data_IF_833433099020
#
_entry.id   IF_833433099020
#
_cell.length_a   1.000
_cell.length_b   1.000
_cell.length_c   1.000
_cell.angle_alpha   90.00
_cell.angle_beta   90.00
_cell.angle_gamma   90.00
#
_symmetry.space_group_name_H-M   'P 1'
#
loop_
_entity.id
_entity.type
_entity.pdbx_description
1 polymer ?
#
# COMPACT_ATOMS: atom_id res chain seq x y z
N UNK A 1 14.86 -50.92 3.14
CA UNK A 1 13.59 -50.01 2.19
C UNK A 1 12.43 -49.35 3.24
N UNK A 2 12.63 -49.95 4.61
CA UNK A 2 11.07 -49.09 5.95
C UNK A 2 11.42 -48.09 6.07
N UNK A 3 13.28 -47.60 6.11
CA UNK A 3 13.57 -46.06 6.48
C UNK A 3 13.37 -45.33 4.95
N UNK A 4 12.80 -45.11 4.28
CA UNK A 4 13.62 -44.48 3.10
C UNK A 4 11.98 -43.97 2.45
N UNK A 5 10.66 -44.55 3.07
CA UNK A 5 9.44 -44.12 2.63
C UNK A 5 9.01 -43.27 4.50
N UNK A 6 9.70 -43.44 5.09
CA UNK A 6 9.39 -41.93 6.21
C UNK A 6 10.13 -40.57 5.80
N UNK A 7 11.48 -40.96 5.50
CA UNK A 7 12.27 -39.92 5.30
C UNK A 7 11.06 -39.28 3.73
N UNK A 8 10.92 -39.89 2.63
CA UNK A 8 9.73 -38.88 1.88
C UNK A 8 8.65 -38.66 2.56
N UNK A 9 8.01 -39.40 3.42
CA UNK A 9 6.79 -38.86 3.87
C UNK A 9 6.97 -37.69 4.84
N UNK A 10 8.08 -37.86 5.50
CA UNK A 10 8.59 -36.56 6.01
C UNK A 10 8.67 -34.80 5.61
N UNK A 11 9.23 -35.11 4.00
CA UNK A 11 9.92 -34.16 3.52
C UNK A 11 8.32 -33.56 2.49
N UNK A 12 7.54 -34.79 2.44
CA UNK A 12 6.08 -34.29 1.98
C UNK A 12 5.45 -33.51 2.64
N UNK A 13 5.58 -33.62 4.00
CA UNK A 13 4.86 -33.16 5.12
C UNK A 13 5.19 -31.83 5.66
N UNK A 14 6.69 -31.57 5.36
CA UNK A 14 7.28 -30.58 5.69
C UNK A 14 7.26 -29.31 4.20
N UNK A 15 6.82 -29.67 2.90
CA UNK A 15 6.99 -29.14 2.15
C UNK A 15 5.34 -28.53 2.09
N UNK A 16 4.64 -29.14 2.80
CA UNK A 16 3.25 -28.98 2.92
C UNK A 16 2.67 -27.56 4.23
N UNK A 17 3.63 -27.67 4.85
CA UNK A 17 3.65 -26.89 6.26
C UNK A 17 4.63 -24.98 5.74
N UNK A 18 4.87 -25.35 4.49
CA UNK A 18 4.89 -23.22 3.88
C UNK A 18 4.09 -23.30 3.70
N UNK A 19 3.13 -22.68 4.15
CA UNK A 19 2.05 -21.94 3.91
C UNK A 19 2.38 -20.62 3.17
N UNK A 20 1.71 -20.61 2.39
CA UNK A 20 1.84 -19.47 0.85
C UNK A 20 1.66 -18.16 2.13
N UNK A 21 2.59 -17.74 2.79
CA UNK A 21 2.78 -16.09 3.17
C UNK A 21 2.93 -15.34 2.02
N UNK A 22 2.31 -15.08 1.09
CA UNK A 22 1.91 -13.72 0.04
C UNK A 22 1.31 -12.69 0.39
N UNK A 23 1.96 -11.67 1.20
CA UNK A 23 0.54 -10.99 0.54
C UNK A 23 2.12 -9.82 0.80
N UNK A 24 2.72 -9.17 -0.33
CA UNK A 24 2.11 -8.68 -1.10
C UNK A 24 2.10 -6.88 -1.08
N UNK A 25 2.89 -6.44 -0.92
CA UNK A 25 3.80 -5.21 -1.56
C UNK A 25 2.51 -4.87 -2.47
N UNK A 26 1.62 -4.22 -2.39
CA UNK A 26 1.12 -3.45 -3.34
C UNK A 26 1.29 -1.68 -3.69
N UNK A 27 1.44 -1.47 -4.57
CA UNK A 27 1.52 0.22 -5.13
C UNK A 27 0.45 0.05 -6.09
N UNK A 28 0.33 1.62 -5.60
CA UNK A 28 -0.67 2.12 -6.73
C UNK A 28 0.02 3.60 -7.12
N UNK A 29 -0.86 4.19 -7.94
CA UNK A 29 -0.29 5.75 -8.98
C UNK A 29 -1.74 6.33 -8.65
N UNK A 30 -1.34 7.78 -8.44
CA UNK A 30 -2.56 8.73 -8.31
C UNK A 30 -1.70 9.63 -8.87
N UNK A 31 -3.12 10.63 -10.37
CA UNK A 31 -2.52 11.06 -11.35
C UNK A 31 -3.80 12.28 -11.51
N UNK A 32 -3.29 12.53 -11.86
CA UNK A 32 -4.20 14.03 -12.72
C UNK A 32 -5.70 13.44 -12.92
N UNK A 33 -5.85 12.45 -13.79
CA UNK A 33 -7.39 12.19 -13.89
C UNK A 33 -7.54 11.22 -12.77
N UNK A 34 -7.19 11.00 -12.11
CA UNK A 34 -8.12 10.63 -10.14
C UNK A 34 -8.17 12.16 -9.82
N UNK A 35 -8.44 13.06 -9.98
CA UNK A 35 -8.33 14.67 -9.20
C UNK A 35 -10.05 14.86 -9.54
N UNK A 36 -10.26 15.64 -8.32
CA UNK A 36 -11.70 16.02 -8.32
C UNK A 36 -11.79 16.97 -9.11
N UNK A 37 -10.85 17.83 -9.48
CA UNK A 37 -11.13 18.82 -10.67
C UNK A 37 -9.72 18.76 -11.48
N UNK A 38 -9.93 19.32 -12.73
CA UNK A 38 -9.02 19.43 -13.76
C UNK A 38 -7.46 20.26 -12.99
N UNK A 39 -6.89 19.42 -12.93
CA UNK A 39 -5.54 20.30 -12.56
C UNK A 39 -4.30 20.23 -13.50
N UNK A 40 -3.96 21.42 -13.67
CA UNK A 40 -2.69 21.85 -15.26
C UNK A 40 -1.21 22.05 -13.94
N UNK A 41 -0.64 20.21 -13.80
CA UNK A 41 0.04 19.87 -13.74
C UNK A 41 0.49 18.47 -13.18
N UNK A 42 1.75 18.60 -13.88
CA UNK A 42 2.30 16.71 -13.07
C UNK A 42 1.86 16.37 -12.27
N UNK A 43 0.75 15.68 -11.47
CA UNK A 43 0.94 14.85 -10.54
C UNK A 43 1.31 13.45 -10.91
N UNK A 44 1.87 12.96 -9.37
CA UNK A 44 2.40 11.64 -9.45
C UNK A 44 2.59 11.13 -8.00
N UNK A 45 1.40 10.41 -7.35
CA UNK A 45 1.41 9.78 -6.16
C UNK A 45 1.60 8.82 -5.82
N UNK A 46 2.57 7.74 -5.11
CA UNK A 46 2.59 6.18 -5.09
C UNK A 46 2.42 6.51 -3.76
N UNK A 47 1.35 5.20 -4.08
CA UNK A 47 1.21 4.73 -2.71
C UNK A 47 1.15 3.04 -2.25
N UNK A 48 2.14 2.83 -1.72
CA UNK A 48 2.69 1.39 -1.10
C UNK A 48 2.03 1.29 0.15
N UNK A 49 1.55 -0.23 -0.08
CA UNK A 49 0.57 -0.98 1.10
C UNK A 49 1.22 -1.92 1.24
N UNK A 50 1.96 -2.39 2.67
CA UNK A 50 3.13 -3.33 2.88
C UNK A 50 2.09 -3.85 4.72
N UNK A 51 1.49 -4.84 4.30
CA UNK A 51 0.96 -6.41 4.76
C UNK A 51 1.90 -6.59 6.34
N UNK A 52 3.14 -7.35 5.73
CA UNK A 52 4.15 -7.50 6.36
C UNK A 52 4.91 -6.48 7.58
N UNK A 53 4.99 -4.94 7.27
CA UNK A 53 5.46 -4.18 7.92
C UNK A 53 4.07 -3.57 8.79
N UNK A 54 3.16 -3.64 8.07
CA UNK A 54 1.52 -2.92 8.39
C UNK A 54 1.55 -1.39 8.22
N UNK A 55 2.21 -0.82 6.93
CA UNK A 55 2.56 0.41 6.53
C UNK A 55 1.53 0.60 5.52
N UNK A 56 1.36 1.69 5.58
CA UNK A 56 0.92 2.60 3.98
C UNK A 56 1.59 4.03 3.87
N UNK A 57 2.70 4.28 3.20
CA UNK A 57 3.42 4.64 2.87
C UNK A 57 3.23 5.61 1.20
N UNK A 58 3.20 6.67 1.50
CA UNK A 58 2.52 7.76 0.16
C UNK A 58 4.26 8.64 -0.25
N UNK A 59 4.04 8.58 -1.48
CA UNK A 59 5.47 9.42 -1.95
C UNK A 59 4.88 10.28 -3.28
N UNK A 60 5.24 11.47 -3.50
CA UNK A 60 5.35 12.02 -4.50
C UNK A 60 6.40 12.13 -5.71
N UNK A 61 6.15 11.82 -6.59
CA UNK A 61 7.30 11.05 -7.70
C UNK A 61 7.71 12.14 -8.53
N UNK A 62 8.75 12.17 -8.55
CA UNK A 62 9.64 13.04 -9.87
C UNK A 62 8.39 13.21 -11.14
N UNK A 63 8.75 14.33 -11.98
CA UNK A 63 9.70 15.03 -12.39
C UNK A 63 9.35 16.85 -11.63
N UNK A 64 8.49 16.31 -10.57
CA UNK A 64 7.81 18.00 -10.28
C UNK A 64 8.79 18.80 -9.72
N UNK A 65 8.92 19.73 -10.14
CA UNK A 65 9.74 21.18 -10.17
C UNK A 65 9.35 21.93 -9.28
N UNK A 66 7.95 21.56 -9.43
CA UNK A 66 7.05 22.52 -8.02
C UNK A 66 6.50 21.62 -6.64
N UNK A 67 6.67 22.55 -5.76
CA UNK A 67 6.68 21.56 -4.45
C UNK A 67 4.89 21.11 -4.05
N UNK A 68 4.75 19.89 -4.59
CA UNK A 68 3.53 19.10 -4.09
C UNK A 68 3.72 19.03 -2.46
N UNK A 69 2.74 19.09 -1.91
CA UNK A 69 2.86 18.94 -0.23
C UNK A 69 1.60 18.28 -0.10
N UNK A 70 1.56 17.10 0.41
CA UNK A 70 0.51 16.39 1.48
C UNK A 70 -0.32 17.19 2.40
N UNK A 71 -1.28 17.22 2.76
CA UNK A 71 -2.19 17.85 3.36
C UNK A 71 -3.52 16.91 4.43
N UNK A 72 -3.57 16.51 3.72
CA UNK A 72 -4.82 15.57 4.57
C UNK A 72 -4.98 14.53 3.85
N UNK A 73 -4.62 12.87 4.60
CA UNK A 73 -4.70 11.73 4.06
C UNK A 73 -6.26 10.97 4.58
N UNK A 74 -7.53 10.88 3.90
CA UNK A 74 -8.29 10.29 4.10
C UNK A 74 -8.73 8.31 3.95
N UNK A 75 -8.97 7.61 5.14
CA UNK A 75 -8.38 6.40 5.12
C UNK A 75 -10.03 5.79 5.64
N UNK A 76 -10.82 4.85 4.23
CA UNK A 76 -11.54 4.23 4.77
C UNK A 76 -11.63 2.83 5.79
N UNK A 77 -10.68 3.23 6.87
CA UNK A 77 -10.14 2.81 8.08
C UNK A 77 -10.16 2.99 8.84
N UNK A 78 -11.02 2.40 9.94
CA UNK A 78 -10.93 3.14 11.61
C UNK A 78 -10.04 3.59 12.11
N UNK A 79 -9.80 4.96 12.70
CA UNK A 79 -8.73 5.53 13.45
C UNK A 79 -8.08 4.79 14.44
N UNK A 80 -8.84 3.62 15.32
CA UNK A 80 -8.17 3.01 16.54
C UNK A 80 -7.29 2.41 15.47
N UNK A 81 -6.98 1.64 14.36
CA UNK A 81 -5.94 1.26 13.55
C UNK A 81 -4.97 1.59 13.10
N UNK A 82 -4.55 2.82 13.46
CA UNK A 82 -3.31 3.94 13.16
C UNK A 82 -2.97 3.59 14.69
N UNK A 83 -1.62 3.31 14.62
CA UNK A 83 -0.52 3.30 15.52
C UNK A 83 0.28 4.52 15.36
N UNK A 84 0.03 5.18 14.46
CA UNK A 84 0.99 6.51 14.17
C UNK A 84 1.95 7.13 12.74
N UNK A 85 1.59 8.07 12.57
CA UNK A 85 2.20 8.48 11.36
C UNK A 85 3.67 9.46 11.65
N UNK A 86 4.01 9.45 10.37
CA UNK A 86 5.71 10.07 9.96
C UNK A 86 5.78 10.47 8.60
N UNK A 87 6.82 11.47 8.82
CA UNK A 87 6.78 12.34 7.00
C UNK A 87 8.01 12.46 7.22
N UNK A 88 8.38 13.39 5.85
CA UNK A 88 9.70 13.59 5.56
C UNK A 88 10.15 14.93 6.05
N UNK A 89 9.17 15.64 7.47
CA UNK A 89 9.50 16.88 7.51
C UNK A 89 9.16 16.98 9.08
N UNK A 90 10.19 17.01 10.02
CA UNK A 90 9.94 16.76 11.47
C UNK A 90 9.22 18.35 11.87
N UNK A 91 8.99 19.18 11.38
CA UNK A 91 8.47 20.15 11.77
C UNK A 91 6.18 19.92 11.29
N UNK A 92 6.13 19.46 10.74
CA UNK A 92 4.91 18.80 10.63
C UNK A 92 4.42 17.79 11.47
N UNK A 93 3.64 18.08 12.30
CA UNK A 93 2.73 17.44 13.51
C UNK A 93 1.12 16.82 13.06
N UNK A 94 0.70 15.53 13.05
CA UNK A 94 -0.09 15.26 12.57
C UNK A 94 -1.18 14.39 13.40
N UNK A 95 -2.69 14.52 13.31
CA UNK A 95 -3.86 14.51 14.07
C UNK A 95 -4.36 13.18 13.20
N UNK A 96 -4.70 12.80 14.03
CA UNK A 96 -5.51 10.96 13.31
C UNK A 96 -7.31 11.09 14.01
N UNK A 97 -8.24 11.55 13.58
CA UNK A 97 -8.98 11.38 13.13
C UNK A 97 -10.34 10.78 12.70
N UNK A 98 -11.65 10.55 13.47
CA UNK A 98 -12.60 10.27 12.62
C UNK A 98 -13.12 10.97 11.47
N UNK A 99 -13.61 11.09 10.14
CA UNK A 99 -13.92 11.88 9.47
C UNK A 99 -15.25 11.82 9.81
N UNK A 100 -15.82 12.90 9.22
CA UNK A 100 -16.94 13.29 9.48
C UNK A 100 -17.71 13.37 8.32
N UNK A 101 -17.42 13.31 7.06
CA UNK A 101 -17.09 13.12 5.76
C UNK A 101 -18.01 14.08 4.91
N UNK A 102 -17.41 15.41 5.71
CA UNK A 102 -17.58 16.60 5.49
C UNK A 102 -16.47 17.21 4.70
N UNK A 103 -16.45 17.64 3.50
CA UNK A 103 -15.39 18.53 2.74
C UNK A 103 -14.45 17.68 1.69
N UNK A 104 -15.37 16.31 1.53
CA UNK A 104 -14.22 15.12 0.50
C UNK A 104 -14.03 15.42 -0.46
N UNK A 105 -14.50 16.65 -0.83
CA UNK A 105 -14.76 17.04 -2.70
C UNK A 105 -15.96 15.95 -3.83
N UNK A 106 -16.49 15.24 -2.90
CA UNK A 106 -17.31 14.71 -4.12
C UNK A 106 -16.71 13.02 -3.61
N UNK A 107 -15.85 12.79 -3.04
CA UNK A 107 -15.22 10.94 -2.74
C UNK A 107 -15.83 10.59 -1.75
N UNK A 108 -17.24 10.73 -1.20
CA UNK A 108 -17.86 10.23 -0.19
C UNK A 108 -16.77 10.39 1.31
N UNK A 109 -18.09 9.75 2.25
CA UNK A 109 -16.97 9.71 3.36
C UNK A 109 -16.77 8.64 3.48
N UNK A 110 -15.34 8.73 4.60
CA UNK A 110 -14.18 7.96 4.88
C UNK A 110 -14.63 7.95 6.39
N UNK A 111 -13.44 6.94 6.56
CA UNK A 111 -13.59 6.85 8.22
C UNK A 111 -12.94 7.34 8.96
N UNK A 112 -11.85 7.64 8.51
CA UNK A 112 -10.94 8.44 9.27
C UNK A 112 -10.28 9.54 8.21
N UNK A 113 -9.70 10.68 8.93
CA UNK A 113 -8.90 11.45 8.58
C UNK A 113 -7.07 11.67 9.23
N UNK A 114 -6.04 11.67 8.50
CA UNK A 114 -4.94 12.52 9.11
C UNK A 114 -4.63 13.64 8.54
N UNK A 115 -4.47 14.16 9.34
CA UNK A 115 -4.85 15.85 8.99
C UNK A 115 -3.35 16.30 9.41
N UNK A 116 -2.70 17.55 9.18
CA UNK A 116 -1.81 18.04 9.24
C UNK A 116 -2.34 19.10 11.07
N UNK A 117 -1.88 19.21 11.57
CA UNK A 117 -1.64 20.51 12.82
C UNK A 117 -2.11 21.42 12.14
N UNK A 118 -2.69 22.11 12.65
CA UNK A 118 -2.74 23.90 12.24
C UNK A 118 -1.67 24.59 12.47
N UNK A 119 -0.86 24.96 11.32
CA UNK A 119 0.37 26.00 11.89
C UNK A 119 1.16 25.48 10.73
N UNK A 120 1.61 24.45 10.76
CA UNK A 120 2.58 24.41 9.98
C UNK A 120 2.53 24.06 8.10
N UNK A 121 3.23 24.94 7.76
CA UNK A 121 3.20 25.18 5.96
C UNK A 121 4.16 24.66 5.27
N UNK A 122 4.64 23.73 6.33
CA UNK A 122 5.97 23.14 6.02
C UNK A 122 5.78 21.98 4.43
N UNK A 123 6.80 22.02 3.46
CA UNK A 123 6.16 20.98 2.54
C UNK A 123 6.46 19.25 3.11
N UNK A 124 5.70 18.31 2.68
CA UNK A 124 5.71 17.27 3.05
C UNK A 124 5.43 16.18 1.50
N UNK A 125 6.45 15.76 1.24
CA UNK A 125 6.24 14.54 0.07
C UNK A 125 6.20 13.50 0.32
N UNK A 126 6.34 12.84 1.47
CA UNK A 126 6.61 11.59 1.76
C UNK A 126 5.89 11.10 3.69
N UNK A 127 5.05 10.54 3.31
CA UNK A 127 4.01 10.05 4.57
C UNK A 127 4.46 8.45 5.03
N UNK A 128 4.27 8.25 6.35
CA UNK A 128 4.19 6.78 6.06
C UNK A 128 3.16 6.63 7.69
N UNK A 129 2.27 5.57 7.08
CA UNK A 129 1.21 5.42 8.10
C UNK A 129 1.66 3.92 8.74
N UNK A 130 1.79 4.23 10.07
CA UNK A 130 1.87 2.53 10.89
C UNK A 130 0.73 2.33 11.10
N UNK A 131 0.15 1.12 11.09
CA UNK A 131 -1.21 0.27 11.22
C UNK A 131 -0.88 -0.62 12.57
N UNK A 132 -2.04 -0.73 12.84
CA UNK A 132 -1.85 -1.53 14.18
C UNK A 132 -1.93 -2.88 13.63
N UNK A 133 -1.30 -4.00 14.45
CA UNK A 133 -0.66 -5.41 14.52
C UNK A 133 -2.06 -6.08 13.86
N UNK A 134 -3.40 -5.41 14.25
CA UNK A 134 -4.67 -6.55 13.85
C UNK A 134 -5.19 -5.84 12.41
N UNK A 135 -4.56 -5.04 11.65
CA UNK A 135 -5.24 -4.45 10.26
C UNK A 135 -4.46 -5.87 9.83
N UNK A 136 -5.59 -5.85 8.88
CA UNK A 136 -5.50 -7.69 8.01
C UNK A 136 -4.63 -6.85 6.11
N UNK A 137 -4.20 -5.74 6.30
CA UNK A 137 -3.21 -5.40 5.24
C UNK A 137 -4.06 -5.18 3.88
N UNK A 138 -5.50 -4.80 3.94
CA UNK A 138 -6.33 -4.57 2.80
C UNK A 138 -7.07 -3.26 3.14
N UNK A 139 -6.97 -2.30 1.65
CA UNK A 139 -7.47 -0.80 1.74
C UNK A 139 -8.82 -1.11 1.58
N UNK A 140 -9.63 -1.27 2.69
CA UNK A 140 -11.12 -1.06 2.17
C UNK A 140 -11.82 0.34 2.25
N UNK A 141 -12.58 -0.14 0.61
CA UNK A 141 -13.68 0.79 -0.18
C UNK A 141 -14.51 1.26 0.35
N UNK A 142 -14.85 2.93 0.40
CA UNK A 142 -16.18 3.61 0.88
C UNK A 142 -17.59 3.03 -0.10
N UNK A 143 -18.64 3.70 0.54
CA UNK A 143 -19.83 3.72 -0.46
C UNK A 143 -19.54 4.33 -1.89
N UNK A 144 -18.77 4.77 -2.04
CA UNK A 144 -18.44 5.66 -3.49
C UNK A 144 -17.48 4.61 -4.17
N UNK A 145 -17.17 3.37 -3.77
CA UNK A 145 -15.44 3.03 -4.41
C UNK A 145 -14.15 3.07 -4.50
N UNK A 146 -13.74 4.32 -3.10
CA UNK A 146 -12.65 4.39 -2.80
C UNK A 146 -11.87 4.36 -1.70
N UNK A 147 -10.82 3.88 -1.60
CA UNK A 147 -10.00 3.16 -0.76
C UNK A 147 -9.21 4.60 -0.04
N UNK A 148 -8.97 5.49 -0.91
CA UNK A 148 -7.67 6.31 0.22
C UNK A 148 -8.33 7.35 -0.96
N UNK A 149 -8.15 8.81 -0.22
CA UNK A 149 -8.47 9.91 -0.77
C UNK A 149 -7.28 11.22 -0.18
N UNK A 150 -6.57 11.71 -0.98
CA UNK A 150 -5.62 12.43 -0.54
C UNK A 150 -5.75 14.31 -0.75
N UNK A 151 -5.63 15.06 -0.50
CA UNK A 151 -5.46 16.16 -0.17
C UNK A 151 -4.44 16.89 -0.86
N UNK A 152 -4.32 17.69 -1.69
CA UNK A 152 -2.11 18.12 -1.94
C UNK A 152 -2.51 19.49 -2.14
N UNK A 153 -1.40 20.53 -1.83
CA UNK A 153 -1.56 21.69 -2.83
C UNK A 153 0.06 22.25 -2.77
N UNK A 154 -0.48 23.17 -4.03
CA UNK A 154 0.77 23.48 -4.52
C UNK A 154 1.81 24.68 -3.96
N UNK A 155 3.01 24.77 -3.72
CA UNK A 155 3.88 25.59 -3.34
C UNK A 155 5.27 25.73 -4.60
N UNK A 156 5.36 27.29 -4.53
CA UNK A 156 5.39 28.35 -4.09
C UNK A 156 4.12 29.37 -5.02
N UNK A 157 2.88 29.35 -4.94
CA UNK A 157 1.79 29.81 -5.81
C UNK A 157 0.54 30.27 -4.92
N UNK A 158 -0.27 30.73 -5.27
CA UNK A 158 -1.85 30.55 -4.57
C UNK A 158 -1.67 29.24 -4.26
N UNK A 159 -2.25 28.77 -3.10
CA UNK A 159 -2.86 27.22 -2.82
C UNK A 159 -4.03 26.82 -3.86
N UNK A 160 -3.97 26.43 -4.77
CA UNK A 160 -4.76 25.49 -5.41
C UNK A 160 -4.36 24.11 -4.86
N UNK A 161 -5.65 23.57 -4.09
CA UNK A 161 -5.46 22.44 -3.82
C UNK A 161 -6.40 21.30 -4.50
N UNK A 162 -5.94 20.08 -4.44
CA UNK A 162 -6.81 19.07 -5.05
C UNK A 162 -6.32 17.95 -4.34
N UNK A 163 -7.48 17.16 -4.81
CA UNK A 163 -8.61 16.03 -4.40
C UNK A 163 -7.93 15.12 -4.92
N UNK A 164 -7.04 13.94 -5.09
CA UNK A 164 -6.81 12.44 -5.17
C UNK A 164 -7.91 11.39 -4.95
N UNK A 165 -8.32 10.90 -5.63
CA UNK A 165 -9.24 9.86 -4.97
C UNK A 165 -9.06 8.57 -5.71
N UNK A 166 -8.38 6.89 -4.61
CA UNK A 166 -7.88 5.54 -5.21
C UNK A 166 -9.16 4.68 -5.55
N UNK A 167 -9.56 4.24 -6.32
CA UNK A 167 -10.57 3.78 -7.15
C UNK A 167 -9.78 1.96 -6.93
N UNK A 168 -9.19 1.71 -6.28
CA UNK A 168 -8.52 0.25 -5.96
C UNK A 168 -9.01 -0.82 -7.12
N UNK A 169 -8.24 -0.14 -8.56
CA UNK A 169 -8.12 -1.01 -9.34
C UNK A 169 -6.79 -1.50 -9.14
N UNK A 170 -6.32 -2.80 -8.61
CA UNK A 170 -4.96 -3.79 -8.28
C UNK A 170 -4.31 -3.73 -9.47
N UNK A 171 -3.66 -2.60 -9.39
CA UNK A 171 -2.01 -3.16 -10.42
C UNK A 171 -1.94 -4.73 -9.63
N UNK A 172 -2.09 -6.05 -9.99
CA UNK A 172 -1.61 -6.69 -9.44
C UNK A 172 0.05 -7.00 -10.16
N UNK A 173 0.90 -6.92 -9.12
CA UNK A 173 2.46 -7.37 -9.53
C UNK A 173 2.27 -8.83 -10.23
N UNK A 174 2.52 -9.26 -11.32
CA UNK A 174 2.57 -10.36 -11.73
C UNK A 174 3.81 -11.68 -10.76
N UNK A 175 2.32 -12.82 -10.60
CA UNK A 175 3.67 -13.12 -9.30
C UNK A 175 4.21 -13.77 -10.65
N UNK A 176 5.93 -13.55 -10.41
CA UNK A 176 6.43 -14.04 -11.11
C UNK A 176 6.86 -15.51 -10.34
N UNK A 177 6.96 -17.08 -11.16
CA UNK A 177 7.21 -18.55 -10.62
C UNK A 177 8.06 -18.66 -10.15
N UNK A 178 8.31 -18.31 -8.92
CA UNK A 178 9.51 -18.12 -7.80
C UNK A 178 9.33 -19.36 -6.86
N UNK A 179 8.11 -19.59 -6.96
CA UNK A 179 7.89 -21.38 -6.51
C UNK A 179 7.77 -22.39 -7.72
N UNK A 180 7.51 -21.87 -8.76
CA UNK A 180 7.34 -23.21 -9.79
C UNK A 180 8.99 -23.87 -10.40
N UNK A 181 10.14 -22.95 -10.48
CA UNK A 181 11.51 -22.94 -10.27
C UNK A 181 12.22 -24.44 -9.32
N UNK A 182 11.95 -23.96 -7.89
CA UNK A 182 12.69 -24.98 -7.03
C UNK A 182 11.65 -26.39 -7.54
N UNK A 183 10.44 -26.10 -7.17
CA UNK A 183 9.86 -27.44 -7.22
C UNK A 183 9.87 -28.72 -8.81
N UNK A 184 9.87 -27.77 -10.13
CA UNK A 184 10.41 -28.19 -11.40
C UNK A 184 11.91 -28.87 -11.15
N UNK A 185 12.75 -28.60 -10.10
CA UNK A 185 13.88 -28.48 -10.45
C UNK A 185 13.84 -29.67 -9.32
N UNK A 186 13.42 -29.67 -8.28
CA UNK A 186 13.30 -31.31 -7.40
C UNK A 186 12.82 -31.94 -7.95
N UNK A 187 11.97 -31.95 -8.36
CA UNK A 187 11.08 -32.82 -9.18
C UNK A 187 11.79 -33.56 -10.49
N UNK A 188 12.57 -32.96 -11.21
CA UNK A 188 13.25 -32.84 -12.38
C UNK A 188 14.44 -33.48 -12.15
N UNK A 189 15.03 -33.54 -11.05
CA UNK A 189 15.96 -34.34 -10.12
C UNK A 189 15.61 -35.61 -10.23
N UNK A 190 14.51 -35.65 -9.28
CA UNK A 190 14.07 -36.91 -8.80
C UNK A 190 13.54 -37.86 -10.02
N UNK A 191 13.09 -37.55 -11.18
CA UNK A 191 13.10 -38.24 -12.35
C UNK A 191 14.27 -38.30 -13.18
N UNK A 192 15.53 -37.76 -13.11
CA UNK A 192 17.02 -38.28 -13.34
C UNK A 192 17.56 -39.39 -12.21
N UNK A 193 17.33 -39.35 -11.46
CA UNK A 193 17.56 -40.43 -10.27
C UNK A 193 17.20 -41.69 -10.34
N UNK A 194 15.76 -41.37 -10.96
CA UNK A 194 14.99 -42.71 -10.50
C UNK A 194 15.38 -43.51 -12.12
N UNK A 195 15.96 -42.99 -12.63
CA UNK A 195 16.48 -43.86 -14.12
C UNK A 195 17.77 -44.45 -14.44
N UNK A 196 18.46 -43.97 -13.23
CA UNK A 196 19.57 -45.02 -13.11
C UNK A 196 19.58 -46.22 -12.40
N UNK A 197 18.62 -46.93 -12.04
CA UNK A 197 18.44 -47.97 -11.42
C UNK A 197 17.79 -49.14 -12.13
N UNK A 198 18.04 -48.94 -13.09
CA UNK A 198 17.76 -50.42 -14.52
C UNK A 198 19.16 -50.72 -14.00
#
# INVERSE_FOLDING_TARGET
>A
MKNMKLALIMAVFLLMIVGTASAAVTEFHLTEEDANEYYDGDIDIKITVDDVSKTIELEVMEPNTEKVSMKTVLLNIPADQIASVSDDNPKVDWVVEDDKGQGNAGFGAMLTAVDRESGDQGTVQYIKIQMSQEWDGVLPKNVNDYSVVLHVTRLPGNPESVWLGLNGEVQEIPEFPTLALPIAAILGLAFMFQRRKE
#
